data_IF_414939510157
#
_entry.id   IF_414939510157
#
_cell.length_a   1.000
_cell.length_b   1.000
_cell.length_c   1.000
_cell.angle_alpha   90.00
_cell.angle_beta   90.00
_cell.angle_gamma   90.00
#
_symmetry.space_group_name_H-M   'P 1'
#
loop_
_entity.id
_entity.type
_entity.pdbx_description
1 polymer ?
#
# COMPACT_ATOMS: atom_id res chain seq x y z
N UNK A 1 8.99 32.15 -0.99
CA UNK A 1 7.92 30.84 -0.60
C UNK A 1 8.45 30.58 1.24
N UNK A 2 7.45 30.50 2.15
CA UNK A 2 8.30 29.98 3.35
C UNK A 2 8.13 28.54 3.39
N UNK A 3 9.73 28.16 3.43
CA UNK A 3 10.18 26.66 3.69
C UNK A 3 9.44 26.11 4.83
N UNK A 4 8.68 25.22 4.94
CA UNK A 4 8.40 24.35 6.00
C UNK A 4 9.37 23.24 6.55
N UNK A 5 9.37 23.45 7.86
CA UNK A 5 10.33 22.20 8.64
C UNK A 5 9.75 21.57 9.67
N UNK A 6 10.04 19.96 9.34
CA UNK A 6 9.87 19.37 10.54
C UNK A 6 10.63 18.34 10.86
N UNK A 7 10.64 17.76 11.85
CA UNK A 7 11.42 17.15 12.83
C UNK A 7 11.66 15.51 11.53
N UNK A 8 10.51 15.22 11.18
CA UNK A 8 10.56 14.12 10.35
C UNK A 8 9.83 14.44 9.42
N UNK A 9 9.86 14.03 8.27
CA UNK A 9 8.91 13.78 6.75
C UNK A 9 8.93 12.71 6.22
N UNK A 10 7.99 11.90 5.99
CA UNK A 10 7.64 10.67 5.53
C UNK A 10 7.05 10.87 4.57
N UNK A 11 7.25 9.97 3.71
CA UNK A 11 6.69 9.73 2.26
C UNK A 11 6.48 8.58 1.90
N UNK A 12 4.85 8.40 1.65
CA UNK A 12 3.87 7.31 1.62
C UNK A 12 3.40 7.01 3.41
N UNK A 13 2.18 6.90 3.18
CA UNK A 13 1.06 6.63 4.21
C UNK A 13 0.82 5.34 4.20
N UNK A 14 1.39 4.25 3.96
CA UNK A 14 1.42 3.15 4.12
C UNK A 14 1.64 2.43 5.71
N UNK A 15 1.41 1.04 6.01
CA UNK A 15 1.25 0.86 7.35
C UNK A 15 3.00 0.97 7.53
N UNK A 16 3.81 0.91 7.37
CA UNK A 16 5.48 1.49 7.06
C UNK A 16 5.21 2.84 7.78
N UNK A 17 5.27 4.04 6.74
CA UNK A 17 5.04 5.37 6.97
C UNK A 17 3.93 5.68 8.28
N UNK A 18 2.98 5.39 8.59
CA UNK A 18 2.17 5.62 9.57
C UNK A 18 3.05 4.93 10.66
N UNK A 19 2.91 3.79 10.78
CA UNK A 19 3.55 3.14 12.28
C UNK A 19 4.77 4.21 12.49
N UNK A 20 5.90 4.31 12.11
CA UNK A 20 6.75 5.15 12.00
C UNK A 20 6.24 6.70 12.28
N UNK A 21 5.37 7.14 11.58
CA UNK A 21 4.56 8.22 12.09
C UNK A 21 4.57 8.65 13.43
N UNK A 22 3.89 7.53 13.81
CA UNK A 22 3.08 7.10 15.21
C UNK A 22 4.11 6.91 16.19
N UNK A 23 5.29 6.40 16.22
CA UNK A 23 5.96 6.27 16.88
C UNK A 23 7.00 7.19 17.26
N UNK A 24 7.25 8.49 15.86
CA UNK A 24 8.00 9.49 16.09
C UNK A 24 7.45 10.31 17.11
N UNK A 25 5.85 10.51 16.44
CA UNK A 25 5.00 11.61 17.22
C UNK A 25 5.00 11.11 18.68
N UNK A 26 5.00 9.81 18.98
CA UNK A 26 4.94 9.40 20.30
C UNK A 26 6.43 10.46 21.44
N UNK A 27 7.10 10.39 20.56
CA UNK A 27 8.42 11.11 21.04
C UNK A 27 8.20 12.71 21.15
N UNK A 28 7.37 12.94 20.87
CA UNK A 28 7.00 14.71 20.74
C UNK A 28 7.68 15.32 19.37
N UNK A 29 8.40 14.24 18.18
CA UNK A 29 8.75 14.81 16.77
C UNK A 29 7.30 15.70 16.29
N UNK A 30 7.58 16.77 15.53
CA UNK A 30 6.40 17.18 14.27
C UNK A 30 6.96 16.79 13.63
N UNK A 31 5.91 15.90 13.14
CA UNK A 31 5.59 14.77 11.81
C UNK A 31 5.18 15.43 10.91
N UNK A 32 5.26 15.01 8.97
CA UNK A 32 4.15 15.04 8.36
C UNK A 32 4.62 13.97 7.21
N UNK A 33 3.70 13.45 7.04
CA UNK A 33 3.35 12.57 6.05
C UNK A 33 2.72 13.07 4.85
N UNK A 34 3.41 12.62 3.62
CA UNK A 34 2.64 12.68 2.37
C UNK A 34 2.52 11.47 1.76
N UNK A 35 1.32 11.44 1.00
CA UNK A 35 1.21 10.29 -0.12
C UNK A 35 0.35 10.51 -1.08
N UNK A 36 0.72 10.14 -2.43
CA UNK A 36 -0.02 10.64 -4.15
C UNK A 36 -1.12 10.48 -3.69
N UNK A 37 -1.74 9.04 -3.05
CA UNK A 37 -3.12 8.47 -3.06
C UNK A 37 -4.24 9.17 -2.51
N UNK A 38 -5.25 9.64 -2.77
CA UNK A 38 -5.93 10.36 -2.41
C UNK A 38 -7.04 9.35 -1.03
N UNK A 39 -6.64 8.55 -0.38
CA UNK A 39 -6.66 7.74 0.95
C UNK A 39 -5.55 6.69 1.47
N UNK A 40 -5.78 7.27 2.48
CA UNK A 40 -3.96 6.71 3.33
C UNK A 40 -3.99 5.14 3.77
N UNK A 41 -3.09 4.45 3.63
CA UNK A 41 -2.84 3.13 4.63
C UNK A 41 -2.59 2.09 3.72
N UNK A 42 -2.56 2.72 2.41
CA UNK A 42 -1.76 1.54 1.32
C UNK A 42 -2.20 0.68 1.13
N UNK A 43 -1.71 -0.60 0.95
CA UNK A 43 -1.85 -1.77 1.20
C UNK A 43 -2.93 -2.49 2.22
N UNK A 44 -2.92 -1.74 3.14
CA UNK A 44 -3.91 -2.67 4.19
C UNK A 44 -5.15 -2.30 3.54
N UNK A 45 -6.01 -1.36 3.14
CA UNK A 45 -7.02 -0.99 2.85
C UNK A 45 -7.22 -1.93 1.71
N UNK A 46 -6.53 -2.17 0.94
CA UNK A 46 -6.59 -3.33 -0.24
C UNK A 46 -6.95 -4.95 0.50
N UNK A 47 -6.44 -5.31 1.73
CA UNK A 47 -6.73 -6.50 2.77
C UNK A 47 -7.81 -6.72 3.29
N UNK A 48 -8.71 -7.00 2.93
CA UNK A 48 -9.97 -7.61 3.29
C UNK A 48 -10.02 -8.97 4.24
N UNK A 49 -8.88 -9.71 4.13
CA UNK A 49 -8.94 -10.87 4.78
C UNK A 49 -7.99 -10.73 6.09
N UNK A 50 -8.37 -11.45 6.87
CA UNK A 50 -7.70 -11.92 8.54
C UNK A 50 -6.08 -11.98 8.66
N UNK A 51 -5.43 -11.04 9.23
CA UNK A 51 -3.80 -11.56 8.93
C UNK A 51 -3.88 -12.69 9.62
N UNK A 52 -2.77 -12.99 9.31
CA UNK A 52 -2.15 -14.07 9.96
C UNK A 52 -0.91 -14.28 11.46
N UNK A 53 -0.28 -15.03 11.72
CA UNK A 53 0.75 -14.66 12.91
C UNK A 53 0.27 -14.39 14.58
N UNK A 54 0.96 -13.71 15.03
CA UNK A 54 0.33 -13.40 16.51
C UNK A 54 -0.32 -12.52 16.78
N UNK A 55 -0.81 -12.00 18.21
CA UNK A 55 -1.81 -11.39 18.89
C UNK A 55 -0.75 -9.42 18.13
N UNK A 56 0.06 -9.81 18.67
CA UNK A 56 0.94 -8.75 18.46
C UNK A 56 1.21 -8.12 17.15
N UNK A 57 1.03 -8.94 16.30
CA UNK A 57 0.76 -8.44 14.99
C UNK A 57 -0.41 -8.31 13.89
N UNK A 58 -1.65 -7.85 15.20
CA UNK A 58 -2.51 -7.96 15.06
C UNK A 58 -3.67 -9.15 13.92
N UNK A 59 -2.93 -10.50 14.47
CA UNK A 59 -3.70 -11.53 14.21
C UNK A 59 -4.92 -11.57 14.19
N UNK A 60 -6.09 -11.53 13.18
CA UNK A 60 -7.12 -12.05 13.16
C UNK A 60 -8.01 -10.79 12.55
N UNK A 61 -7.04 -9.58 12.98
CA UNK A 61 -7.90 -8.50 12.67
C UNK A 61 -7.79 -8.00 10.99
N UNK A 62 -8.54 -7.67 10.47
CA UNK A 62 -8.53 -7.40 8.98
C UNK A 62 -7.94 -6.29 8.81
N UNK A 63 -6.91 -6.18 7.35
CA UNK A 63 -5.93 -5.29 6.79
C UNK A 63 -6.59 -3.84 7.46
N UNK A 64 -7.69 -3.60 6.56
CA UNK A 64 -8.16 -2.05 6.60
C UNK A 64 -8.49 -2.03 7.67
N UNK A 65 -9.14 -2.55 8.91
CA UNK A 65 -9.24 -1.97 10.29
C UNK A 65 -7.86 -1.60 11.06
N UNK A 66 -6.76 -2.32 10.87
CA UNK A 66 -5.14 -2.01 11.13
C UNK A 66 -5.06 -0.51 10.53
N UNK A 67 -5.72 -0.51 9.19
CA UNK A 67 -5.07 0.85 8.73
C UNK A 67 -5.68 2.47 9.19
N UNK A 68 -7.20 1.73 9.31
CA UNK A 68 -7.76 2.85 10.53
C UNK A 68 -7.53 2.94 11.59
N UNK A 69 -6.93 1.99 12.83
CA UNK A 69 -6.53 2.51 13.77
C UNK A 69 -4.96 2.93 14.03
N UNK A 70 -4.30 3.19 12.78
CA UNK A 70 -2.82 3.36 12.46
C UNK A 70 -3.12 4.93 12.24
N UNK A 71 -4.27 5.24 11.27
CA UNK A 71 -4.55 6.36 10.96
C UNK A 71 -4.96 7.54 11.84
N UNK A 72 -6.16 6.67 12.60
CA UNK A 72 -6.47 7.19 13.94
C UNK A 72 -5.68 7.79 15.36
N UNK A 73 -4.46 6.90 15.50
CA UNK A 73 -3.86 6.92 16.72
C UNK A 73 -2.93 8.33 15.71
N UNK A 74 -2.44 7.87 14.68
CA UNK A 74 -1.26 9.80 14.22
C UNK A 74 -2.00 10.54 14.23
N UNK A 75 -3.17 10.58 13.76
CA UNK A 75 -4.29 12.19 14.09
C UNK A 75 -4.33 12.33 15.65
N UNK A 76 -4.65 11.62 16.51
CA UNK A 76 -4.64 11.66 17.86
C UNK A 76 -3.10 12.35 18.48
N UNK A 77 -2.15 11.80 17.66
CA UNK A 77 -0.77 12.09 17.99
C UNK A 77 -0.50 14.02 16.95
N UNK A 78 -1.36 14.19 16.54
CA UNK A 78 -0.72 15.34 15.74
C UNK A 78 -0.53 15.34 14.73
N UNK A 79 -0.25 14.12 13.82
CA UNK A 79 0.81 14.35 13.04
C UNK A 79 -0.01 14.37 11.75
N UNK A 80 0.15 15.14 11.12
CA UNK A 80 -0.58 15.79 9.63
C UNK A 80 0.00 14.85 8.99
N UNK A 81 -1.13 14.31 8.08
CA UNK A 81 -0.41 13.31 6.44
C UNK A 81 -1.45 14.31 5.35
N UNK A 82 -0.74 14.18 4.77
CA UNK A 82 -1.32 15.31 3.11
C UNK A 82 -1.48 14.30 2.16
N UNK A 83 -2.24 14.36 1.72
CA UNK A 83 -2.89 13.56 0.46
C UNK A 83 -3.25 14.35 -0.62
N UNK A 84 -3.20 13.33 -1.83
CA UNK A 84 -2.89 13.70 -3.32
C UNK A 84 -1.77 14.27 -2.95
N UNK A 85 -0.84 14.24 -2.26
CA UNK A 85 0.52 15.08 -2.74
C UNK A 85 1.59 13.84 -2.95
N UNK A 86 2.19 14.05 -4.52
CA UNK A 86 3.80 13.48 -4.97
C UNK A 86 4.44 13.95 -4.76
N UNK A 87 5.91 13.34 -3.92
CA UNK A 87 6.88 13.93 -3.61
C UNK A 87 7.89 13.90 -5.61
N UNK A 88 8.44 14.62 -5.53
CA UNK A 88 8.71 14.57 -7.07
C UNK A 88 10.37 14.86 -7.11
N UNK A 89 10.74 15.82 -5.74
CA UNK A 89 12.34 15.74 -5.32
C UNK A 89 12.92 15.21 -4.45
N UNK A 90 14.25 14.89 -4.46
CA UNK A 90 14.78 15.08 -2.86
C UNK A 90 16.47 15.17 -3.18
N UNK A 91 16.68 16.07 -2.11
CA UNK A 91 18.07 16.95 -2.07
C UNK A 91 18.87 16.43 -1.24
N UNK A 92 19.98 16.96 -1.52
CA UNK A 92 21.36 16.34 -0.16
C UNK A 92 20.75 17.20 0.75
N UNK A 93 19.96 18.39 0.94
CA UNK A 93 19.81 19.00 2.55
C UNK A 93 18.43 18.11 2.85
N UNK A 94 18.34 17.37 2.81
CA UNK A 94 16.84 16.85 3.31
C UNK A 94 15.83 17.61 2.98
N UNK A 95 15.78 18.20 1.98
CA UNK A 95 14.88 18.93 1.37
C UNK A 95 14.21 17.99 0.61
N UNK A 96 12.53 18.21 0.03
CA UNK A 96 11.76 17.74 -0.55
C UNK A 96 10.68 18.30 -1.46
N UNK A 97 10.70 18.29 -2.53
CA UNK A 97 9.57 19.07 -3.33
C UNK A 97 8.61 18.46 -3.24
N UNK A 98 7.47 18.41 -2.94
CA UNK A 98 6.33 18.27 -3.46
C UNK A 98 5.24 18.60 -3.85
N UNK A 99 4.23 18.06 -5.01
CA UNK A 99 3.48 18.54 -6.29
C UNK A 99 1.73 17.95 -5.71
N UNK A 100 0.78 19.64 -4.86
CA UNK A 100 -0.16 18.92 -4.12
C UNK A 100 -1.01 19.81 -5.41
N UNK A 101 -1.95 19.13 -6.22
CA UNK A 101 -2.67 19.47 -7.29
C UNK A 101 -2.10 20.70 -8.12
N UNK A 102 -2.10 22.04 -8.57
CA UNK A 102 -0.94 22.41 -9.22
C UNK A 102 0.06 23.44 -8.38
N UNK A 103 -0.26 22.95 -7.29
CA UNK A 103 1.11 23.62 -6.26
C UNK A 103 2.26 23.05 -6.04
N UNK A 104 3.74 23.61 -6.04
CA UNK A 104 4.44 23.39 -5.77
C UNK A 104 5.07 23.61 -4.54
N UNK A 105 5.27 23.12 -3.07
CA UNK A 105 6.23 23.27 -2.34
C UNK A 105 7.16 22.49 -1.98
N UNK A 106 8.23 23.24 -1.37
CA UNK A 106 8.99 22.55 -0.88
C UNK A 106 9.67 22.44 1.13
N UNK A 107 9.38 21.37 1.29
CA UNK A 107 9.39 20.73 2.87
C UNK A 107 11.17 20.14 3.19
N UNK A 108 11.48 20.80 3.92
CA UNK A 108 12.56 20.48 4.71
C UNK A 108 12.14 19.86 6.20
N UNK A 109 13.04 18.27 6.27
CA UNK A 109 13.04 18.07 7.55
C UNK A 109 14.20 17.42 8.02
N UNK A 110 14.52 17.25 9.44
CA UNK A 110 15.80 17.18 9.70
C UNK A 110 15.92 15.32 9.96
N UNK A 111 14.77 14.63 9.25
CA UNK A 111 15.43 13.44 8.82
C UNK A 111 14.20 13.14 7.64
N UNK A 112 14.59 12.53 6.40
CA UNK A 112 13.35 12.09 5.82
C UNK A 112 13.42 10.61 5.49
N UNK A 113 11.62 10.07 5.82
CA UNK A 113 11.63 8.44 5.65
C UNK A 113 10.75 8.01 4.54
N UNK A 114 11.66 7.45 3.61
CA UNK A 114 10.85 6.97 2.17
C UNK A 114 10.36 5.28 2.92
N UNK A 115 9.10 5.59 2.73
CA UNK A 115 8.15 4.11 2.56
C UNK A 115 6.71 3.86 1.92
N UNK A 116 7.28 4.23 0.48
CA UNK A 116 6.49 4.24 -0.51
C UNK A 116 6.21 3.21 -1.13
N UNK A 117 6.74 2.20 -0.32
CA UNK A 117 6.15 0.35 -0.74
C UNK A 117 6.77 -0.36 -1.80
N UNK A 118 5.89 -0.96 -2.84
CA UNK A 118 6.24 -1.89 -3.89
C UNK A 118 5.19 -1.88 -4.57
N UNK A 119 5.50 -1.70 -5.76
CA UNK A 119 4.46 -2.21 -6.91
C UNK A 119 4.79 -3.23 -7.66
N UNK A 120 3.75 -3.78 -8.14
CA UNK A 120 3.68 -5.19 -9.24
C UNK A 120 4.42 -4.96 -10.34
N UNK A 121 5.70 -5.91 -10.38
CA UNK A 121 5.85 -6.10 -11.82
C UNK A 121 5.62 -7.18 -12.47
N UNK A 122 4.72 -6.79 -13.75
CA UNK A 122 4.44 -7.57 -14.59
C UNK A 122 5.45 -8.50 -15.15
N UNK A 123 5.52 -9.65 -14.98
CA UNK A 123 5.87 -10.98 -16.01
C UNK A 123 5.58 -10.93 -17.15
N UNK A 124 6.59 -10.62 -18.44
CA UNK A 124 6.30 -10.92 -19.68
C UNK A 124 6.08 -11.93 -20.07
N UNK A 125 5.54 -12.02 -21.04
CA UNK A 125 4.82 -13.28 -21.91
C UNK A 125 4.05 -12.92 -22.52
N UNK A 126 3.52 -13.89 -24.02
CA UNK A 126 2.71 -13.25 -25.21
C UNK A 126 1.76 -13.82 -24.77
N UNK A 127 1.44 -11.75 -24.98
CA UNK A 127 0.19 -11.54 -25.12
C UNK A 127 -0.32 -11.33 -23.55
N UNK A 128 0.52 -10.90 -22.87
CA UNK A 128 0.57 -10.11 -21.29
C UNK A 128 0.15 -8.54 -21.68
N UNK A 129 -0.22 -7.75 -22.96
CA UNK A 129 -0.54 -6.42 -23.04
C UNK A 129 -1.65 -6.87 -24.06
N UNK A 130 -2.39 -8.15 -24.01
CA UNK A 130 -3.81 -7.62 -24.28
C UNK A 130 -5.09 -7.71 -23.79
N UNK A 131 -5.65 -7.16 -23.63
CA UNK A 131 -7.29 -6.03 -22.95
C UNK A 131 -7.35 -7.65 -21.69
N UNK A 132 -7.49 -7.88 -20.57
CA UNK A 132 -8.11 -8.56 -20.05
C UNK A 132 -6.78 -9.36 -19.16
N UNK A 133 -6.05 -8.94 -19.74
CA UNK A 133 -4.42 -9.11 -18.74
C UNK A 133 -4.26 -7.80 -18.42
N UNK A 134 -4.38 -8.52 -16.44
CA UNK A 134 -3.98 -7.70 -15.52
C UNK A 134 -3.44 -8.29 -14.58
N UNK A 135 -2.50 -7.52 -13.50
CA UNK A 135 -2.12 -7.88 -12.59
C UNK A 135 -3.37 -8.30 -10.93
N UNK A 136 -2.48 -9.02 -10.27
CA UNK A 136 -3.21 -9.15 -8.75
C UNK A 136 -3.34 -8.09 -8.20
N UNK A 137 -2.34 -7.59 -7.75
CA UNK A 137 -2.82 -6.56 -7.13
C UNK A 137 -3.67 -5.82 -7.68
N UNK A 138 -3.75 -5.37 -9.16
CA UNK A 138 -4.83 -4.05 -9.72
C UNK A 138 -6.05 -4.80 -9.78
N UNK A 139 -6.39 -6.56 -9.86
CA UNK A 139 -7.52 -6.99 -9.47
C UNK A 139 -8.21 -7.33 -8.33
N UNK A 140 -6.93 -6.98 -6.66
CA UNK A 140 -7.81 -6.83 -5.94
C UNK A 140 -7.87 -5.35 -5.78
N UNK A 141 -7.38 -4.48 -6.05
CA UNK A 141 -7.56 -2.52 -6.05
C UNK A 141 -9.08 -3.03 -6.70
N UNK A 142 -9.38 -3.22 -7.80
CA UNK A 142 -10.53 -3.19 -8.30
C UNK A 142 -11.79 -3.75 -7.48
N UNK A 143 -11.32 -4.74 -6.95
CA UNK A 143 -12.48 -5.75 -6.17
C UNK A 143 -12.61 -4.64 -5.03
N UNK A 144 -11.38 -4.53 -4.20
CA UNK A 144 -11.97 -4.21 -2.29
C UNK A 144 -11.52 -2.89 -2.30
N UNK A 145 -11.50 -1.45 -3.24
CA UNK A 145 -11.51 -0.31 -3.12
C UNK A 145 -12.38 0.37 -3.63
N UNK A 146 -12.81 -0.58 -5.23
CA UNK A 146 -13.99 -0.16 -5.83
C UNK A 146 -15.00 -0.94 -6.35
N UNK A 147 -14.97 -1.59 -5.53
CA UNK A 147 -16.44 -2.70 -5.91
C UNK A 147 -16.33 -3.17 -7.41
N UNK A 148 -15.42 -3.46 -8.37
CA UNK A 148 -15.60 -3.42 -9.40
C UNK A 148 -15.22 -4.79 -9.38
N UNK A 149 -16.12 -6.00 -10.14
CA UNK A 149 -15.95 -6.92 -10.59
C UNK A 149 -14.57 -6.91 -11.71
N UNK A 150 -13.56 -7.80 -11.63
CA UNK A 150 -12.76 -7.82 -12.79
C UNK A 150 -12.75 -8.67 -14.26
N UNK A 151 -13.53 -9.64 -13.64
CA UNK A 151 -14.20 -10.39 -14.85
C UNK A 151 -15.30 -11.56 -14.16
N UNK A 152 -15.64 -12.61 -15.34
CA UNK A 152 -16.32 -13.38 -14.82
C UNK A 152 -15.49 -15.39 -14.62
N UNK A 153 -14.66 -15.29 -15.32
CA UNK A 153 -13.91 -16.15 -15.61
C UNK A 153 -12.12 -15.86 -15.63
N UNK A 154 -11.62 -16.23 -13.89
CA UNK A 154 -10.38 -15.81 -14.21
C UNK A 154 -9.20 -17.25 -14.39
N UNK A 155 -8.37 -16.84 -14.98
CA UNK A 155 -7.16 -17.77 -15.06
C UNK A 155 -5.72 -16.84 -14.21
N UNK A 156 -5.30 -17.27 -13.00
CA UNK A 156 -4.58 -16.98 -12.23
C UNK A 156 -3.03 -17.79 -12.15
N UNK A 157 -2.19 -16.89 -12.94
CA UNK A 157 -0.74 -17.40 -13.14
C UNK A 157 0.34 -16.81 -11.80
N UNK A 158 0.76 -17.83 -11.59
CA UNK A 158 1.09 -17.69 -10.43
C UNK A 158 0.71 -18.27 -8.66
N UNK A 159 1.04 -18.85 -8.18
CA UNK A 159 0.68 -19.75 -6.86
C UNK A 159 1.43 -19.25 -5.61
N UNK A 160 2.15 -18.55 -5.69
CA UNK A 160 2.18 -17.75 -4.80
C UNK A 160 1.50 -17.34 -3.44
N UNK A 161 1.52 -16.98 -2.21
CA UNK A 161 0.51 -16.46 -1.24
C UNK A 161 -0.16 -15.11 -2.17
N UNK A 162 0.20 -14.40 -2.76
CA UNK A 162 -0.63 -13.78 -3.25
C UNK A 162 -1.80 -14.09 -4.55
N UNK A 163 -1.20 -14.73 -5.37
CA UNK A 163 -2.28 -15.34 -6.07
C UNK A 163 -2.55 -16.39 -5.68
N UNK A 164 -2.72 -17.19 -4.33
CA UNK A 164 -3.74 -17.68 -4.03
C UNK A 164 -4.99 -16.93 -3.12
N UNK A 165 -4.30 -15.62 -1.83
CA UNK A 165 -5.35 -14.96 -1.49
C UNK A 165 -6.08 -14.12 -2.65
N UNK A 166 -5.43 -13.40 -3.59
CA UNK A 166 -6.32 -13.19 -4.92
C UNK A 166 -7.15 -13.71 -5.67
N UNK A 167 -7.14 -15.01 -5.83
CA UNK A 167 -7.70 -16.09 -6.24
C UNK A 167 -8.91 -16.44 -5.19
N UNK A 168 -9.03 -16.87 -4.05
CA UNK A 168 -10.16 -16.71 -2.62
C UNK A 168 -10.77 -15.51 -2.79
N UNK A 169 -10.01 -14.68 -3.23
CA UNK A 169 -11.34 -13.20 -2.96
C UNK A 169 -11.94 -12.92 -4.45
N UNK A 170 -11.09 -13.18 -5.53
CA UNK A 170 -12.03 -13.28 -6.37
C UNK A 170 -13.16 -14.28 -6.33
N UNK A 171 -13.28 -15.33 -6.22
CA UNK A 171 -14.51 -16.45 -5.66
C UNK A 171 -15.32 -15.97 -4.92
N UNK A 172 -14.66 -15.29 -3.97
CA UNK A 172 -15.80 -14.17 -3.03
C UNK A 172 -16.50 -13.08 -3.74
N UNK A 173 -15.93 -12.52 -4.49
CA UNK A 173 -16.70 -11.60 -5.50
C UNK A 173 -17.43 -12.37 -6.08
N UNK A 174 -17.74 -13.66 -6.66
CA UNK A 174 -18.28 -14.19 -7.94
C UNK A 174 -17.65 -14.04 -8.80
N UNK A 175 -16.41 -14.16 -9.20
CA UNK A 175 -15.47 -14.49 -10.40
C UNK A 175 -15.29 -16.62 -10.44
N UNK A 176 -15.34 -17.13 -11.33
CA UNK A 176 -15.30 -18.16 -11.63
C UNK A 176 -13.55 -18.47 -11.14
N UNK A 177 -13.03 -18.86 -10.43
CA UNK A 177 -11.32 -18.93 -11.39
C UNK A 177 -10.80 -20.75 -11.28
N UNK A 178 -10.82 -20.80 -12.75
CA UNK A 178 -11.10 -21.33 -13.73
C UNK A 178 -9.71 -22.69 -13.73
N UNK A 179 -8.34 -22.07 -13.23
CA UNK A 179 -7.53 -22.67 -12.83
C UNK A 179 -6.39 -21.65 -12.54
N UNK A 180 -5.29 -22.17 -11.39
CA UNK A 180 -4.34 -21.46 -11.34
C UNK A 180 -2.95 -22.30 -11.39
N UNK A 181 -1.95 -21.49 -12.69
CA UNK A 181 -0.75 -22.07 -13.08
C UNK A 181 0.09 -21.17 -12.40
N UNK A 182 1.41 -22.31 -12.29
CA UNK A 182 2.85 -21.79 -11.97
C UNK A 182 4.03 -22.38 -13.02
N UNK A 183 5.21 -21.59 -12.99
CA UNK A 183 5.89 -22.11 -13.90
C UNK A 183 7.22 -23.72 -12.92
N UNK A 184 6.63 -23.65 -11.49
CA UNK A 184 7.40 -24.97 -10.39
C UNK A 184 6.71 -25.99 -10.23
N UNK A 185 6.51 -26.71 -9.60
CA UNK A 185 5.67 -27.90 -9.59
C UNK A 185 5.12 -27.35 -7.67
N UNK A 186 4.03 -27.10 -7.55
CA UNK A 186 3.72 -26.79 -6.41
C UNK A 186 4.12 -27.58 -5.16
N UNK A 187 5.26 -28.28 -4.91
CA UNK A 187 5.64 -29.15 -4.15
C UNK A 187 6.93 -27.93 -3.56
N UNK A 188 6.96 -26.98 -3.60
CA UNK A 188 8.20 -25.98 -3.01
C UNK A 188 7.33 -24.99 -2.25
N UNK A 189 6.03 -25.04 -2.08
CA UNK A 189 5.47 -24.21 -0.89
C UNK A 189 5.73 -24.39 0.28
N UNK A 190 7.34 -24.42 0.31
CA UNK A 190 7.56 -24.11 2.08
C UNK A 190 6.75 -22.90 3.09
N UNK A 191 5.86 -23.40 4.32
CA UNK A 191 5.23 -22.46 4.87
C UNK A 191 5.96 -22.32 5.89
N UNK A 192 6.40 -21.30 5.65
CA UNK A 192 7.76 -20.29 6.78
C UNK A 192 6.91 -19.93 7.54
#
# INVERSE_FOLDING_TARGET
MKMERYDLVIVGAGPAGLSAAVEAAKTGMRVIVFDENAKPGGQLFKQIHKFFGSKEHKAKIRGFKIGEELLQEASDLGVTVQLNATVVGLYDEKEITVKIEDEIRHVKGDTILIATGASENMVTFRGWTKPGVIGAGAAQTMMNLHHVKPGNRILMLGSGNVGLVVSYQLMQAGCEVVAVVDAVDMVSMRLN
#
